data_IF_040103384578
#
_entry.id   IF_040103384578
#
_cell.length_a   1.000
_cell.length_b   1.000
_cell.length_c   1.000
_cell.angle_alpha   90.00
_cell.angle_beta   90.00
_cell.angle_gamma   90.00
#
_symmetry.space_group_name_H-M   'P 1'
#
loop_
_entity.id
_entity.type
_entity.pdbx_description
1 polymer ?
#
# COMPACT_ATOMS: atom_id res chain seq x y z
N UNK A 1 -19.43 -14.45 -23.51
CA UNK A 1 -19.63 -15.85 -22.55
C UNK A 1 -20.28 -15.90 -21.51
N UNK A 2 -21.65 -15.75 -20.99
CA UNK A 2 -22.54 -15.65 -19.74
C UNK A 2 -21.78 -17.15 -18.60
N UNK A 3 -21.45 -16.79 -17.94
CA UNK A 3 -21.36 -17.84 -16.83
C UNK A 3 -22.33 -17.76 -15.88
N UNK A 4 -22.88 -18.55 -16.24
CA UNK A 4 -24.16 -18.26 -14.69
C UNK A 4 -23.78 -19.38 -13.06
N UNK A 5 -24.40 -18.33 -12.64
CA UNK A 5 -24.18 -18.74 -10.94
C UNK A 5 -24.30 -20.37 -10.88
N UNK A 6 -25.25 -21.02 -11.51
CA UNK A 6 -25.17 -22.22 -11.25
C UNK A 6 -24.02 -23.63 -11.63
N UNK A 7 -23.33 -22.43 -13.03
CA UNK A 7 -22.05 -23.51 -13.62
C UNK A 7 -20.97 -23.22 -12.21
N UNK A 8 -20.79 -21.80 -11.55
CA UNK A 8 -20.04 -21.62 -11.13
C UNK A 8 -20.00 -22.34 -9.48
N UNK A 9 -21.63 -22.98 -9.18
CA UNK A 9 -21.47 -23.68 -8.10
C UNK A 9 -20.97 -25.07 -8.24
N UNK A 10 -21.19 -25.26 -9.57
CA UNK A 10 -21.09 -26.89 -9.76
C UNK A 10 -19.50 -26.79 -9.99
N UNK A 11 -18.59 -26.02 -10.50
CA UNK A 11 -17.42 -25.53 -10.52
C UNK A 11 -16.81 -26.16 -9.38
N UNK A 12 -17.27 -24.79 -8.26
CA UNK A 12 -16.48 -24.89 -6.83
C UNK A 12 -17.12 -26.32 -6.36
N UNK A 13 -18.08 -27.44 -6.37
CA UNK A 13 -18.30 -28.07 -5.47
C UNK A 13 -17.57 -29.49 -6.77
N UNK A 14 -16.78 -29.71 -7.81
CA UNK A 14 -15.78 -30.03 -8.49
C UNK A 14 -14.40 -29.88 -7.57
N UNK A 15 -14.07 -29.05 -6.82
CA UNK A 15 -12.46 -28.59 -6.78
C UNK A 15 -12.29 -29.53 -5.45
N UNK A 16 -11.16 -30.06 -5.52
CA UNK A 16 -10.10 -30.88 -4.39
C UNK A 16 -10.65 -29.49 -2.82
N UNK A 17 -10.67 -30.09 -2.05
CA UNK A 17 -11.62 -29.33 -0.75
C UNK A 17 -9.23 -28.53 -0.04
N UNK A 18 -8.56 -28.64 -1.12
CA UNK A 18 -7.21 -28.15 -0.77
C UNK A 18 -7.01 -26.82 -1.14
N UNK A 19 -8.11 -26.45 -2.14
CA UNK A 19 -8.01 -25.34 -2.94
C UNK A 19 -9.53 -24.05 -2.50
N UNK A 20 -10.14 -24.91 -1.72
CA UNK A 20 -11.28 -24.29 -1.25
C UNK A 20 -10.80 -23.03 -0.53
N UNK A 21 -9.22 -22.76 0.57
CA UNK A 21 -8.68 -21.48 0.93
C UNK A 21 -8.70 -20.62 -0.10
N UNK A 22 -8.04 -21.07 -0.85
CA UNK A 22 -7.18 -19.83 -2.17
C UNK A 22 -8.71 -18.92 -2.83
N UNK A 23 -9.23 -20.47 -2.92
CA UNK A 23 -10.23 -19.95 -3.49
C UNK A 23 -11.10 -18.69 -2.58
N UNK A 24 -11.58 -18.88 -1.90
CA UNK A 24 -11.96 -17.78 -0.85
C UNK A 24 -11.43 -16.52 -0.42
N UNK A 25 -9.99 -16.83 -0.39
CA UNK A 25 -9.08 -15.74 -0.62
C UNK A 25 -9.71 -14.89 -1.46
N UNK A 26 -9.68 -15.50 -3.01
CA UNK A 26 -9.87 -15.02 -4.15
C UNK A 26 -11.22 -13.96 -4.09
N UNK A 27 -12.21 -14.60 -3.76
CA UNK A 27 -13.95 -13.78 -3.33
C UNK A 27 -13.41 -13.13 -2.77
N UNK A 28 -12.73 -12.99 -1.65
CA UNK A 28 -12.78 -11.69 -0.56
C UNK A 28 -12.04 -10.93 -1.48
N UNK A 29 -10.76 -11.10 -1.93
CA UNK A 29 -10.30 -10.16 -3.17
C UNK A 29 -10.96 -9.81 -4.15
N UNK A 30 -11.58 -10.56 -4.93
CA UNK A 30 -13.04 -9.59 -5.82
C UNK A 30 -13.89 -8.70 -5.07
N UNK A 31 -14.69 -9.13 -4.21
CA UNK A 31 -14.92 -8.07 -3.01
C UNK A 31 -14.78 -7.34 -2.22
N UNK A 32 -13.12 -7.30 -2.10
CA UNK A 32 -12.58 -5.46 -1.53
C UNK A 32 -12.36 -5.10 -2.79
N UNK A 33 -11.70 -5.64 -3.99
CA UNK A 33 -11.60 -4.59 -5.11
C UNK A 33 -12.77 -4.05 -5.88
N UNK A 34 -14.02 -4.72 -5.70
CA UNK A 34 -15.38 -4.29 -6.52
C UNK A 34 -16.21 -3.94 -5.44
N UNK A 35 -16.02 -3.87 -4.18
CA UNK A 35 -16.74 -3.21 -3.31
C UNK A 35 -17.16 -1.85 -3.32
N UNK A 36 -18.42 -1.04 -3.39
CA UNK A 36 -18.24 -0.10 -3.25
C UNK A 36 -17.38 1.52 -2.91
N UNK A 37 -17.07 0.66 -1.81
CA UNK A 37 -15.83 1.54 -1.04
C UNK A 37 -14.32 1.25 -1.55
N UNK A 38 -14.29 0.46 -2.29
CA UNK A 38 -12.52 0.61 -3.56
C UNK A 38 -12.99 1.45 -4.49
N UNK A 39 -13.94 1.74 -5.09
CA UNK A 39 -13.92 2.33 -6.24
C UNK A 39 -14.24 3.86 -5.87
N UNK A 40 -14.48 4.51 -4.79
CA UNK A 40 -14.52 5.67 -4.41
C UNK A 40 -13.62 6.79 -4.03
N UNK A 41 -12.19 5.83 -3.58
CA UNK A 41 -11.14 7.35 -2.93
C UNK A 41 -9.90 6.30 -3.28
N UNK A 42 -9.17 6.73 -4.06
CA UNK A 42 -7.95 6.37 -3.68
C UNK A 42 -7.34 7.00 -2.50
N UNK A 43 -6.68 6.20 -1.83
CA UNK A 43 -6.10 6.62 -0.35
C UNK A 43 -5.43 8.40 -0.97
N UNK A 44 -4.83 8.66 -1.54
CA UNK A 44 -4.58 9.51 -1.93
C UNK A 44 -5.18 10.60 -2.39
N UNK A 45 -6.39 10.50 -2.26
CA UNK A 45 -7.16 11.93 -2.97
C UNK A 45 -7.88 12.11 -1.29
N UNK A 46 -7.66 11.26 -0.04
CA UNK A 46 -8.08 11.77 1.44
C UNK A 46 -6.50 12.30 1.85
N UNK A 47 -5.83 12.89 0.64
CA UNK A 47 -4.35 13.66 1.12
C UNK A 47 -4.70 14.75 1.23
N UNK A 48 -4.40 15.66 2.51
CA UNK A 48 -4.41 17.30 2.22
C UNK A 48 -3.36 17.86 1.45
N UNK A 49 -3.66 19.19 0.84
CA UNK A 49 -2.32 19.62 -0.35
C UNK A 49 -0.88 19.75 0.20
N UNK A 50 -0.88 20.31 2.06
CA UNK A 50 0.50 19.72 2.53
C UNK A 50 0.87 18.70 2.18
N UNK A 51 0.03 17.30 2.45
CA UNK A 51 0.77 16.33 2.72
C UNK A 51 1.29 15.65 1.60
N UNK A 52 0.39 16.09 0.28
CA UNK A 52 1.01 15.84 -1.58
C UNK A 52 2.05 16.84 -1.29
N UNK A 53 2.57 17.81 -1.20
CA UNK A 53 3.77 19.04 -0.96
C UNK A 53 4.40 17.85 -0.39
N UNK A 54 4.06 17.51 0.79
CA UNK A 54 5.73 17.24 1.53
C UNK A 54 6.06 15.41 0.69
N UNK A 55 5.22 14.32 0.09
CA UNK A 55 5.77 13.74 -0.23
C UNK A 55 6.45 13.88 -1.41
N UNK A 56 6.04 15.30 -2.72
CA UNK A 56 6.84 15.95 -3.62
C UNK A 56 8.01 15.99 -3.48
N UNK A 57 7.99 16.84 -2.50
CA UNK A 57 9.62 17.47 -1.67
C UNK A 57 10.34 16.00 -1.75
N UNK A 58 10.00 14.99 -0.41
CA UNK A 58 10.41 13.67 -0.70
C UNK A 58 10.93 13.03 -1.82
N UNK A 59 10.25 13.03 -3.09
CA UNK A 59 10.61 12.32 -4.00
C UNK A 59 11.57 13.15 -4.26
N UNK A 60 11.54 14.13 -4.41
CA UNK A 60 12.55 15.40 -5.28
C UNK A 60 13.69 14.89 -4.52
N UNK A 61 13.88 14.76 -3.12
CA UNK A 61 14.77 14.84 -2.16
C UNK A 61 15.62 13.24 -2.40
N UNK A 62 14.87 12.70 -2.36
CA UNK A 62 15.57 11.20 -3.32
C UNK A 62 16.15 10.97 -4.34
N UNK A 63 15.30 11.75 -5.79
CA UNK A 63 15.83 11.73 -7.19
C UNK A 63 17.29 12.79 -7.20
N UNK A 64 17.70 13.82 -6.16
CA UNK A 64 18.10 14.20 -5.84
C UNK A 64 19.76 13.94 -5.00
N UNK A 65 19.35 13.29 -4.55
CA UNK A 65 20.60 12.32 -3.51
C UNK A 65 20.65 13.07 -1.98
N UNK A 66 19.45 14.07 -1.72
CA UNK A 66 19.26 14.46 -0.25
C UNK A 66 19.19 13.79 0.76
N UNK A 67 19.05 12.51 0.63
CA UNK A 67 18.35 11.62 1.47
C UNK A 67 19.79 11.25 2.64
N UNK A 68 19.85 10.69 3.94
CA UNK A 68 21.13 10.66 4.47
C UNK A 68 20.54 8.87 4.78
N UNK A 69 21.52 8.27 5.24
CA UNK A 69 21.71 6.67 5.78
C UNK A 69 21.47 7.11 7.32
N UNK A 70 20.76 6.15 8.10
CA UNK A 70 20.34 5.99 9.15
C UNK A 70 22.10 7.00 10.23
N UNK A 71 23.05 5.80 9.67
CA UNK A 71 24.36 6.29 10.18
C UNK A 71 25.00 7.88 10.10
N UNK A 72 24.41 8.26 8.59
CA UNK A 72 24.35 9.41 8.57
C UNK A 72 23.90 10.50 9.90
N UNK A 73 22.48 10.49 9.81
CA UNK A 73 21.61 11.01 10.29
C UNK A 73 21.61 11.03 11.80
N UNK A 74 22.65 9.76 12.68
CA UNK A 74 22.89 9.64 13.45
C UNK A 74 24.35 10.60 14.10
N UNK A 75 24.83 10.72 13.22
CA UNK A 75 26.63 11.46 13.28
C UNK A 75 26.35 13.38 13.10
N UNK A 76 25.36 13.24 12.34
CA UNK A 76 24.63 14.76 12.55
C UNK A 76 24.30 15.20 13.74
N UNK A 77 23.30 14.37 14.01
CA UNK A 77 22.13 14.56 15.28
C UNK A 77 22.98 14.49 16.98
N UNK A 78 24.40 13.91 16.35
CA UNK A 78 25.50 14.01 17.29
C UNK A 78 26.51 15.42 17.78
N UNK A 79 26.96 15.85 16.51
CA UNK A 79 27.40 16.74 16.34
C UNK A 79 26.54 18.13 16.74
N UNK A 80 25.47 18.03 16.17
CA UNK A 80 24.62 19.71 16.88
C UNK A 80 24.27 19.33 18.33
N UNK A 81 24.44 18.31 18.84
CA UNK A 81 24.08 18.09 20.35
C UNK A 81 25.27 18.94 21.17
N UNK A 82 26.71 18.40 20.32
CA UNK A 82 27.94 18.57 21.26
C UNK A 82 28.33 20.49 20.85
N UNK A 83 27.51 20.59 19.94
CA UNK A 83 27.96 22.17 19.22
C UNK A 83 27.46 23.40 20.39
N UNK A 84 25.90 22.81 20.62
CA UNK A 84 25.01 23.27 21.68
C UNK A 84 25.19 23.47 22.82
N UNK A 85 25.81 22.68 23.25
CA UNK A 85 26.45 22.09 24.42
C UNK A 85 27.82 22.98 24.93
N UNK A 86 28.60 23.18 23.98
CA UNK A 86 29.50 24.52 24.46
C UNK A 86 28.91 26.33 24.51
#
# INVERSE_FOLDING_TARGET
MEISIKEIEKNLKSLPKEFLGQVNDYIDFLKSKYSESSVEKDWADNLTDFQKDSIEKGINDIENEKTYSHEEAKQKIKQYLLEKSK
#
